data_IF_471766493599
#
_entry.id   IF_471766493599
#
_cell.length_a   1.000
_cell.length_b   1.000
_cell.length_c   1.000
_cell.angle_alpha   90.00
_cell.angle_beta   90.00
_cell.angle_gamma   90.00
#
_symmetry.space_group_name_H-M   'P 1'
#
loop_
_entity.id
_entity.type
_entity.pdbx_description
1 polymer ?
#
# COMPACT_ATOMS: atom_id res chain seq x y z
N UNK A 1 2.40 -12.66 -7.72
CA UNK A 1 1.16 -13.48 -7.68
C UNK A 1 0.84 -13.75 -9.19
N UNK A 2 0.71 -12.57 -10.07
CA UNK A 2 0.17 -13.14 -11.37
C UNK A 2 0.99 -13.58 -12.26
N UNK A 3 2.74 -13.58 -12.13
CA UNK A 3 3.40 -14.26 -12.85
C UNK A 3 3.61 -16.04 -12.79
N UNK A 4 3.63 -16.65 -11.08
CA UNK A 4 3.23 -17.46 -10.68
C UNK A 4 2.60 -17.86 -9.79
N UNK A 5 1.48 -18.02 -9.98
CA UNK A 5 0.19 -18.30 -9.02
C UNK A 5 0.41 -19.65 -8.53
N UNK A 6 0.61 -20.63 -8.94
CA UNK A 6 0.96 -21.82 -8.18
C UNK A 6 1.77 -21.72 -6.80
N UNK A 7 2.62 -20.89 -6.71
CA UNK A 7 3.65 -20.75 -5.58
C UNK A 7 2.99 -19.62 -4.44
N UNK A 8 1.30 -19.48 -4.98
CA UNK A 8 0.49 -18.44 -4.02
C UNK A 8 -0.47 -18.88 -3.60
N UNK A 9 -0.07 -19.27 -1.99
CA UNK A 9 -1.32 -19.77 -1.09
C UNK A 9 -1.79 -18.87 -0.31
N UNK A 10 -1.88 -17.50 -0.49
CA UNK A 10 -2.36 -16.47 0.59
C UNK A 10 -2.21 -15.32 0.15
N UNK A 11 -3.11 -14.12 0.10
CA UNK A 11 -2.84 -12.61 -0.43
C UNK A 11 -2.91 -11.83 0.45
N UNK A 12 -2.38 -11.49 1.48
CA UNK A 12 -2.41 -10.41 2.62
C UNK A 12 -1.93 -8.91 2.10
N UNK A 13 -2.83 -8.40 1.59
CA UNK A 13 -2.56 -6.95 1.33
C UNK A 13 -2.89 -5.78 2.81
N UNK A 14 -2.22 -4.99 2.54
CA UNK A 14 -1.96 -3.92 3.65
C UNK A 14 -1.95 -2.07 3.06
N UNK A 15 -3.06 -1.70 3.17
CA UNK A 15 -2.82 -0.46 2.49
C UNK A 15 -2.15 -0.59 0.93
N UNK A 16 -2.23 -1.72 0.11
CA UNK A 16 -1.98 -1.85 -1.17
C UNK A 16 -2.83 -1.81 -2.33
N UNK A 17 -2.36 -1.25 -3.35
CA UNK A 17 -3.71 -0.80 -4.55
C UNK A 17 -3.37 -1.73 -5.99
N UNK A 18 -4.58 -2.00 -6.12
CA UNK A 18 -4.21 -2.81 -7.03
C UNK A 18 -5.53 -2.42 -8.28
N UNK A 19 -5.95 -0.73 -8.21
CA UNK A 19 -7.40 -0.50 -8.40
C UNK A 19 -7.50 0.97 -8.76
N UNK A 20 -8.08 1.64 -9.63
CA UNK A 20 -8.13 3.29 -9.97
C UNK A 20 -8.77 3.57 -8.71
N UNK A 21 -9.43 2.96 -8.25
CA UNK A 21 -10.10 3.87 -6.94
C UNK A 21 -9.17 4.03 -6.03
N UNK A 22 -7.84 3.34 -5.68
CA UNK A 22 -7.46 3.76 -4.68
C UNK A 22 -6.67 5.37 -4.72
N UNK A 23 -6.57 5.55 -6.33
CA UNK A 23 -5.12 6.65 -6.42
C UNK A 23 -6.53 7.96 -7.19
N UNK A 24 -6.38 9.02 -5.75
CA UNK A 24 -6.78 9.92 -5.96
C UNK A 24 -6.30 11.28 -5.46
N UNK A 25 -6.29 11.90 -5.23
CA UNK A 25 -5.76 13.44 -5.14
C UNK A 25 -4.19 13.65 -4.57
N UNK A 26 -3.65 13.04 -3.56
CA UNK A 26 -1.96 12.72 -3.50
C UNK A 26 -1.81 12.41 -4.61
N UNK A 27 -2.21 11.91 -5.51
CA UNK A 27 -1.51 11.20 -6.73
C UNK A 27 -1.43 11.92 -7.80
N UNK A 28 -2.07 13.52 -7.75
CA UNK A 28 -2.57 14.35 -8.86
C UNK A 28 -0.76 14.85 -9.47
N UNK A 29 -0.57 15.56 -8.37
CA UNK A 29 1.01 16.44 -8.68
C UNK A 29 1.80 14.88 -9.29
N UNK A 30 1.89 13.44 -8.99
CA UNK A 30 2.74 12.47 -9.17
C UNK A 30 2.27 11.96 -10.48
N UNK A 31 0.71 12.07 -11.07
CA UNK A 31 0.48 11.65 -12.31
C UNK A 31 0.89 12.82 -13.40
N UNK A 32 0.83 14.17 -12.97
CA UNK A 32 1.26 15.35 -13.58
C UNK A 32 2.64 14.68 -14.14
N UNK A 33 3.65 14.44 -13.62
CA UNK A 33 4.72 13.59 -13.60
C UNK A 33 5.19 12.70 -14.54
N UNK A 34 4.35 11.62 -14.27
CA UNK A 34 3.88 10.56 -15.19
C UNK A 34 3.67 11.07 -16.84
N UNK A 35 2.95 12.09 -17.22
CA UNK A 35 2.49 12.56 -18.12
C UNK A 35 3.68 13.25 -18.72
N UNK A 36 4.13 13.85 -18.20
CA UNK A 36 5.27 14.57 -18.88
C UNK A 36 7.05 14.04 -18.94
N UNK A 37 6.92 13.49 -17.41
CA UNK A 37 8.83 12.83 -16.85
C UNK A 37 9.79 14.35 -17.13
N UNK A 38 8.86 15.14 -16.90
CA UNK A 38 9.66 16.49 -17.05
C UNK A 38 10.25 16.91 -15.35
N UNK A 39 11.36 17.89 -15.64
CA UNK A 39 12.02 18.39 -14.53
C UNK A 39 11.46 19.14 -13.81
N UNK A 40 10.02 20.13 -14.40
CA UNK A 40 9.65 20.79 -13.42
C UNK A 40 8.67 19.98 -12.73
N UNK A 41 7.51 19.01 -13.00
CA UNK A 41 6.90 18.18 -12.34
C UNK A 41 7.46 17.20 -11.33
N UNK A 42 9.16 17.15 -11.91
CA UNK A 42 9.93 16.39 -10.95
C UNK A 42 10.14 17.18 -9.80
N UNK A 43 10.28 18.42 -9.65
CA UNK A 43 10.56 19.60 -8.89
C UNK A 43 9.12 20.11 -7.73
N UNK A 44 8.18 19.77 -8.32
CA UNK A 44 7.43 19.93 -7.77
C UNK A 44 6.90 18.53 -6.80
N UNK A 45 7.47 17.45 -6.94
CA UNK A 45 6.96 16.55 -5.54
C UNK A 45 7.69 16.02 -5.11
N UNK A 46 9.11 17.09 -4.97
CA UNK A 46 10.46 16.89 -4.39
C UNK A 46 10.30 16.81 -3.01
N UNK A 47 9.22 17.57 -2.44
CA UNK A 47 8.87 18.03 -1.19
C UNK A 47 8.73 16.53 -0.56
N UNK A 48 7.92 15.69 -0.82
CA UNK A 48 7.73 14.21 -0.56
C UNK A 48 8.82 13.08 -0.16
N UNK A 49 10.11 13.79 -0.21
CA UNK A 49 11.48 13.54 -0.12
C UNK A 49 12.05 13.98 1.59
N UNK A 50 10.96 15.03 2.15
CA UNK A 50 11.38 15.91 3.57
C UNK A 50 10.90 15.47 4.18
N UNK A 51 11.79 15.91 5.59
CA UNK A 51 11.36 14.72 7.34
C UNK A 51 9.41 15.50 7.02
N UNK A 52 9.01 16.69 6.95
CA UNK A 52 8.19 17.23 7.17
C UNK A 52 7.26 15.95 6.20
N UNK A 53 6.87 15.61 5.29
CA UNK A 53 6.52 14.64 4.04
C UNK A 53 6.22 12.98 5.14
N UNK A 54 7.73 12.55 5.30
CA UNK A 54 7.95 11.52 5.44
C UNK A 54 7.25 11.76 6.81
N UNK A 55 7.38 12.20 8.41
CA UNK A 55 6.41 12.52 9.20
C UNK A 55 4.58 12.51 9.05
N UNK A 56 4.80 13.52 7.84
CA UNK A 56 3.00 13.38 7.65
C UNK A 56 2.27 11.94 6.63
N UNK A 57 3.24 11.37 6.45
CA UNK A 57 2.98 9.74 5.81
C UNK A 57 2.18 8.83 6.62
N UNK A 58 3.15 9.04 8.56
CA UNK A 58 3.25 8.63 9.60
C UNK A 58 2.04 9.00 10.55
N UNK A 59 1.92 10.08 10.32
CA UNK A 59 0.84 10.70 11.60
C UNK A 59 -0.69 11.07 10.80
N UNK A 60 -0.40 11.23 9.14
CA UNK A 60 -1.40 11.62 8.83
C UNK A 60 -2.83 10.30 8.53
N UNK A 61 -3.80 10.72 8.95
CA UNK A 61 -5.18 10.18 9.26
C UNK A 61 -5.26 9.34 10.63
N UNK A 62 -4.24 9.72 11.27
CA UNK A 62 -3.84 8.82 12.54
C UNK A 62 -4.53 9.57 13.71
N UNK A 63 -5.37 8.79 15.03
CA UNK A 63 -6.28 9.48 15.49
C UNK A 63 -5.28 10.01 16.68
N UNK A 64 -4.49 9.39 17.01
CA UNK A 64 -3.87 9.37 18.08
C UNK A 64 -2.34 9.50 17.75
N UNK A 65 -1.61 10.74 17.42
CA UNK A 65 -0.48 10.85 16.63
C UNK A 65 1.01 10.53 18.12
N UNK A 66 0.20 10.15 19.55
CA UNK A 66 1.60 9.67 19.81
C UNK A 66 1.77 8.19 20.20
N UNK A 67 0.90 7.55 19.40
CA UNK A 67 1.21 5.85 19.30
C UNK A 67 1.85 5.90 18.06
N UNK A 68 2.27 6.54 17.70
CA UNK A 68 3.46 6.58 16.31
C UNK A 68 4.38 6.93 16.59
N UNK A 69 5.58 5.71 16.78
CA UNK A 69 7.12 6.29 17.58
C UNK A 69 7.75 7.00 16.42
N UNK A 70 8.40 8.34 17.32
CA UNK A 70 9.32 9.51 16.02
C UNK A 70 10.68 8.77 15.81
N UNK A 71 10.63 7.13 16.12
CA UNK A 71 12.00 6.72 15.69
C UNK A 71 11.62 5.76 14.13
N UNK A 72 10.25 5.85 14.02
CA UNK A 72 9.99 5.30 12.63
C UNK A 72 10.47 6.43 11.46
N UNK A 73 9.57 7.73 11.69
CA UNK A 73 10.11 8.44 10.39
C UNK A 73 11.09 9.26 10.62
N UNK A 74 12.07 9.09 11.46
CA UNK A 74 13.52 9.69 12.19
C UNK A 74 14.42 8.59 11.24
N UNK A 75 14.20 7.59 10.97
CA UNK A 75 14.73 6.57 11.02
C UNK A 75 14.67 6.55 9.19
N UNK A 76 14.05 6.61 8.76
CA UNK A 76 13.21 6.37 7.56
C UNK A 76 14.13 7.82 6.41
N UNK A 77 13.78 9.10 7.36
CA UNK A 77 14.34 9.95 7.16
C UNK A 77 15.88 10.10 6.61
N UNK A 78 16.61 9.59 7.92
CA UNK A 78 18.07 9.48 7.79
C UNK A 78 18.30 8.90 6.86
N UNK A 79 17.93 7.32 6.31
CA UNK A 79 17.88 7.03 5.01
C UNK A 79 17.88 7.83 3.96
N UNK A 80 16.41 8.66 3.66
CA UNK A 80 16.43 9.47 2.34
C UNK A 80 17.46 10.15 2.38
N UNK A 81 17.71 10.74 3.23
CA UNK A 81 19.07 11.75 3.39
C UNK A 81 20.31 11.69 2.88
N UNK A 82 20.80 9.89 2.87
CA UNK A 82 21.87 9.76 2.10
C UNK A 82 21.93 10.53 0.92
N UNK A 83 23.24 10.60 0.46
CA UNK A 83 23.73 11.61 -0.85
C UNK A 83 23.12 10.12 -1.81
N UNK A 84 22.07 11.35 -2.97
CA UNK A 84 21.19 10.45 -4.21
C UNK A 84 20.03 9.94 -4.05
N UNK A 85 19.43 9.20 -2.82
CA UNK A 85 18.83 8.60 -2.11
C UNK A 85 17.58 9.49 -2.37
N UNK A 86 17.39 10.83 -2.51
CA UNK A 86 16.33 11.71 -2.80
C UNK A 86 15.86 11.10 -4.30
N UNK A 87 17.21 11.40 -4.85
CA UNK A 87 16.54 11.42 -6.37
C UNK A 87 15.87 10.01 -6.90
N UNK A 88 16.91 8.81 -5.95
CA UNK A 88 16.24 7.21 -6.31
C UNK A 88 14.87 7.92 -5.83
N UNK A 89 14.08 7.99 -5.07
CA UNK A 89 13.08 8.40 -4.80
C UNK A 89 12.06 8.60 -5.24
N UNK A 90 12.50 10.00 -6.21
CA UNK A 90 11.68 10.74 -7.17
C UNK A 90 11.96 9.78 -8.68
N UNK A 91 13.14 8.93 -8.66
CA UNK A 91 12.69 8.01 -9.51
C UNK A 91 11.61 6.59 -9.60
N UNK A 92 11.67 6.39 -8.56
CA UNK A 92 10.48 5.57 -7.98
C UNK A 92 8.99 5.51 -8.47
N UNK A 93 8.64 7.42 -7.95
CA UNK A 93 7.60 7.92 -7.81
C UNK A 93 7.30 7.95 -10.01
N UNK A 94 8.18 8.06 -10.31
CA UNK A 94 8.39 8.04 -11.88
C UNK A 94 8.02 6.55 -12.27
N UNK A 95 8.59 5.38 -11.88
CA UNK A 95 8.45 4.45 -12.15
C UNK A 95 7.23 3.57 -11.67
N UNK A 96 6.12 3.82 -10.77
CA UNK A 96 4.99 3.39 -10.07
C UNK A 96 4.50 3.76 -11.27
N UNK A 97 4.23 4.45 -12.41
CA UNK A 97 2.88 4.47 -13.24
C UNK A 97 3.09 3.31 -14.49
N UNK A 98 4.47 2.77 -14.00
CA UNK A 98 4.16 1.31 -14.77
C UNK A 98 3.27 0.57 -14.42
N UNK A 99 3.23 0.53 -12.82
CA UNK A 99 2.18 -0.33 -12.36
C UNK A 99 0.37 -0.45 -12.80
N UNK A 100 0.57 1.11 -13.02
CA UNK A 100 -1.03 0.95 -13.76
C UNK A 100 -1.31 0.00 -14.98
N UNK A 101 -0.74 0.62 -15.47
CA UNK A 101 -0.94 -0.95 -17.31
C UNK A 101 -1.36 -2.45 -16.65
N UNK A 102 -0.73 -2.33 -15.45
CA UNK A 102 -0.51 -3.87 -15.19
C UNK A 102 -1.73 -4.41 -13.99
N UNK A 103 -2.38 -3.10 -13.82
CA UNK A 103 -3.66 -3.47 -12.87
C UNK A 103 -4.77 -4.34 -13.88
N UNK A 104 -4.75 -4.19 -14.82
CA UNK A 104 -5.94 -5.43 -15.47
C UNK A 104 -5.68 -7.11 -15.37
N UNK A 105 -4.47 -7.14 -15.42
CA UNK A 105 -3.60 -8.49 -15.65
C UNK A 105 -3.79 -9.24 -14.23
N UNK A 106 -3.12 -7.88 -13.01
CA UNK A 106 -3.67 -8.47 -11.72
C UNK A 106 -5.23 -8.87 -11.48
N UNK A 107 -6.00 -8.40 -11.70
CA UNK A 107 -7.39 -8.20 -11.68
C UNK A 107 -7.73 -9.83 -12.23
N UNK A 108 -7.44 -9.91 -13.58
CA UNK A 108 -7.90 -11.17 -13.90
C UNK A 108 -7.31 -12.62 -13.16
N UNK A 109 -5.69 -12.33 -12.74
CA UNK A 109 -5.59 -12.61 -12.09
C UNK A 109 -6.11 -13.18 -10.62
N UNK A 110 -7.02 -12.45 -10.06
CA UNK A 110 -7.63 -12.20 -8.77
C UNK A 110 -9.13 -13.14 -9.02
N UNK A 111 -9.76 -13.35 -10.76
CA UNK A 111 -10.75 -13.46 -10.81
C UNK A 111 -10.10 -15.15 -11.42
N UNK A 112 -9.28 -15.40 -12.05
CA UNK A 112 -9.36 -16.65 -12.51
C UNK A 112 -8.52 -17.99 -11.15
N UNK A 113 -7.83 -17.28 -10.02
CA UNK A 113 -7.29 -18.29 -9.34
C UNK A 113 -7.52 -17.83 -7.78
N UNK A 114 -8.74 -17.07 -7.91
CA UNK A 114 -9.01 -16.15 -6.27
C UNK A 114 -8.56 -16.61 -4.93
N UNK A 115 -6.91 -16.31 -4.79
CA UNK A 115 -6.41 -16.95 -3.53
C UNK A 115 -7.31 -16.35 -2.27
N UNK A 116 -6.89 -16.73 -1.65
CA UNK A 116 -7.14 -16.64 -0.31
C UNK A 116 -7.03 -15.45 0.38
N UNK A 117 -7.80 -14.41 0.24
CA UNK A 117 -7.09 -13.07 0.59
C UNK A 117 -7.90 -12.08 2.02
N UNK A 118 -7.07 -11.38 2.49
CA UNK A 118 -7.25 -10.89 3.72
C UNK A 118 -6.48 -9.38 3.07
N UNK A 119 -7.49 -8.35 3.42
CA UNK A 119 -7.68 -6.76 3.27
C UNK A 119 -7.12 -5.86 4.20
N UNK A 120 -6.44 -5.32 4.80
CA UNK A 120 -6.00 -4.73 6.23
C UNK A 120 -5.66 -3.25 5.68
N UNK A 121 -6.75 -1.81 6.31
CA UNK A 121 -6.40 -0.54 5.78
C UNK A 121 -6.66 0.39 6.41
N UNK A 122 -5.90 1.14 6.55
CA UNK A 122 -6.09 2.67 7.19
C UNK A 122 -7.40 3.06 6.71
N UNK A 123 -8.62 3.32 6.94
CA UNK A 123 -9.50 4.07 6.50
C UNK A 123 -9.53 5.63 5.91
N UNK A 124 -9.07 6.20 6.72
CA UNK A 124 -8.27 7.58 6.87
C UNK A 124 -6.76 7.93 6.07
N UNK A 125 -6.67 6.36 5.16
CA UNK A 125 -5.33 6.37 4.24
C UNK A 125 -5.50 7.32 3.35
N UNK A 126 -4.69 8.90 3.20
CA UNK A 126 -4.47 10.21 2.13
C UNK A 126 -3.41 9.24 0.88
N UNK A 127 -2.95 8.10 0.67
CA UNK A 127 -2.21 7.85 -0.41
C UNK A 127 -2.83 6.96 -1.08
N UNK A 128 -3.28 5.91 -0.30
CA UNK A 128 -3.75 5.07 -1.05
C UNK A 128 -5.46 5.05 -0.62
N UNK A 129 -6.51 5.71 -1.18
CA UNK A 129 -7.65 5.69 -0.04
C UNK A 129 -8.38 4.74 0.04
N UNK A 130 -9.11 4.49 1.52
CA UNK A 130 -10.11 3.29 1.45
C UNK A 130 -10.79 2.71 0.44
N UNK A 131 -11.31 3.43 -0.33
CA UNK A 131 -11.72 3.22 -1.96
C UNK A 131 -11.48 2.27 -3.03
N UNK A 132 -10.02 2.08 -2.65
CA UNK A 132 -9.20 1.13 -3.12
C UNK A 132 -9.39 -0.26 -2.72
N UNK A 133 -9.49 -0.60 -0.99
CA UNK A 133 -10.04 -2.02 -0.68
C UNK A 133 -11.41 -2.61 -1.27
N UNK A 134 -12.30 -1.67 -1.28
CA UNK A 134 -13.77 -2.47 -1.63
C UNK A 134 -13.47 -3.18 -2.64
N UNK A 135 -13.07 -2.83 -3.84
CA UNK A 135 -12.92 -3.14 -5.43
C UNK A 135 -12.07 -5.06 -5.28
N UNK A 136 -11.01 -5.59 -4.10
CA UNK A 136 -10.99 -6.68 -4.13
C UNK A 136 -11.75 -7.74 -4.01
N UNK A 137 -13.35 -7.29 -3.99
CA UNK A 137 -14.68 -8.11 -3.25
C UNK A 137 -14.99 -8.35 -4.74
N UNK A 138 -14.78 -7.16 -5.97
CA UNK A 138 -15.30 -7.52 -6.94
C UNK A 138 -14.49 -8.76 -8.05
N UNK A 139 -13.65 -8.83 -7.63
CA UNK A 139 -12.28 -9.78 -7.92
C UNK A 139 -12.52 -11.09 -7.47
N UNK A 140 -12.45 -10.92 -5.95
CA UNK A 140 -12.39 -11.94 -5.27
C UNK A 140 -13.44 -11.71 -4.20
N UNK A 141 -14.20 -12.39 -4.23
CA UNK A 141 -16.11 -12.32 -3.89
C UNK A 141 -15.63 -12.75 -1.98
N UNK A 142 -14.81 -13.64 -1.99
CA UNK A 142 -14.76 -14.01 -0.44
C UNK A 142 -13.48 -13.47 0.38
N UNK A 143 -12.95 -12.38 -0.40
CA UNK A 143 -12.05 -11.59 0.68
C UNK A 143 -12.18 -10.89 1.85
N UNK A 144 -11.89 -11.34 2.67
CA UNK A 144 -12.25 -10.40 3.95
C UNK A 144 -11.59 -9.36 3.78
N UNK A 145 -11.92 -8.14 4.43
CA UNK A 145 -11.82 -6.89 4.49
C UNK A 145 -11.85 -6.13 5.81
N UNK A 146 -10.67 -5.50 6.45
CA UNK A 146 -11.22 -4.74 7.63
C UNK A 146 -10.44 -3.44 7.39
N UNK A 147 -10.73 -2.37 7.62
CA UNK A 147 -11.11 -1.18 7.60
C UNK A 147 -10.84 -0.55 9.38
N UNK A 148 -9.38 -0.02 9.65
CA UNK A 148 -8.94 0.49 10.63
C UNK A 148 -9.14 2.09 10.75
N UNK A 149 -9.12 2.65 12.20
CA UNK A 149 -9.07 4.13 12.19
C UNK A 149 -8.05 4.67 12.66
N UNK A 150 -7.42 4.67 11.26
CA UNK A 150 -5.72 5.09 11.26
C UNK A 150 -5.37 5.15 9.69
N UNK A 151 -4.11 6.16 9.49
CA UNK A 151 -3.66 6.17 7.93
C UNK A 151 -2.91 4.84 7.34
N UNK A 152 -1.90 5.60 6.06
CA UNK A 152 -1.29 5.07 5.67
C UNK A 152 -0.16 3.83 6.35
N UNK A 153 0.21 4.44 7.44
CA UNK A 153 1.20 2.70 8.01
C UNK A 153 0.30 2.50 8.79
N UNK A 154 -0.80 1.54 9.09
CA UNK A 154 -2.01 0.99 10.05
C UNK A 154 -1.35 0.14 10.85
N UNK A 155 0.47 -0.88 10.21
CA UNK A 155 0.82 -1.36 11.38
C UNK A 155 1.37 -0.38 12.83
N UNK A 156 1.79 0.45 12.40
CA UNK A 156 2.37 1.55 13.43
C UNK A 156 1.42 1.58 14.70
N UNK A 157 -0.42 1.47 14.73
CA UNK A 157 -1.30 1.64 15.48
C UNK A 157 -1.82 0.77 15.51
N UNK A 158 -2.21 0.02 14.77
CA UNK A 158 -3.12 -1.44 14.72
C UNK A 158 -2.21 -2.71 15.35
N UNK A 159 -0.44 -2.81 15.05
CA UNK A 159 0.03 -3.92 14.69
C UNK A 159 -0.03 -5.64 15.43
N UNK A 160 -0.73 -5.30 16.83
CA UNK A 160 -1.22 -6.33 17.42
C UNK A 160 -2.63 -6.70 16.99
N UNK A 161 -3.34 -5.60 17.05
CA UNK A 161 -4.89 -6.41 15.81
C UNK A 161 -4.63 -7.10 14.82
N UNK A 162 -4.22 -6.34 13.92
CA UNK A 162 -3.17 -6.81 12.41
C UNK A 162 -2.98 -8.38 12.81
N UNK A 163 -1.77 -8.32 13.40
CA UNK A 163 -0.65 -9.50 13.66
C UNK A 163 -2.19 -10.91 13.95
N UNK A 164 -3.28 -10.49 14.62
CA UNK A 164 -4.22 -11.12 15.03
C UNK A 164 -4.77 -11.91 14.01
N UNK A 165 -5.24 -11.27 13.45
CA UNK A 165 -6.62 -10.94 12.21
C UNK A 165 -5.34 -12.28 10.78
N UNK A 166 -4.26 -11.32 10.82
CA UNK A 166 -3.41 -12.37 9.75
C UNK A 166 -2.98 -13.44 10.51
N UNK A 167 -2.95 -14.00 11.41
CA UNK A 167 -2.57 -15.36 12.17
C UNK A 167 -3.99 -16.25 12.03
N UNK A 168 -5.24 -15.78 12.48
CA UNK A 168 -6.25 -16.38 12.56
C UNK A 168 -6.74 -16.88 10.71
N UNK A 169 -6.62 -15.92 9.92
CA UNK A 169 -6.61 -15.74 8.41
C UNK A 169 -5.87 -17.16 8.28
N UNK A 170 -4.27 -17.46 8.14
CA UNK A 170 -3.50 -18.04 7.81
C UNK A 170 -3.65 -19.50 8.44
N UNK A 171 -4.11 -19.33 9.49
CA UNK A 171 -4.94 -20.59 10.31
C UNK A 171 -5.59 -21.92 9.73
N UNK A 172 -6.83 -20.36 9.24
CA UNK A 172 -8.69 -20.98 8.50
C UNK A 172 -7.68 -21.46 7.04
N UNK A 173 -6.89 -20.92 6.61
CA UNK A 173 -6.99 -21.39 4.58
C UNK A 173 -5.14 -21.79 4.54
N UNK A 174 -4.45 -21.81 5.33
CA UNK A 174 -3.19 -23.57 4.78
C UNK A 174 -3.66 -24.37 5.70
N UNK A 175 -4.29 -24.43 6.66
CA UNK A 175 -4.71 -25.92 7.26
C UNK A 175 -4.54 -27.25 6.49
N UNK A 176 -5.26 -26.54 5.22
CA UNK A 176 -6.01 -27.70 4.23
C UNK A 176 -4.74 -28.63 3.90
N UNK A 177 -3.58 -28.01 3.55
CA UNK A 177 -2.57 -28.66 2.73
C UNK A 177 -1.40 -29.80 3.26
N UNK A 178 -2.16 -30.29 4.53
CA UNK A 178 -1.30 -31.44 5.37
C UNK A 178 -1.70 -32.60 5.88
N UNK A 179 -2.08 -33.34 4.96
CA UNK A 179 -2.47 -34.66 4.95
C UNK A 179 -2.83 -35.15 3.40
N UNK A 180 -1.54 -35.56 3.13
CA UNK A 180 -1.76 -36.47 1.94
C UNK A 180 -0.26 -37.31 1.42
#
# INVERSE_FOLDING_TARGET
AAKNPERVLALIVQNGNAYDEGLENFWDPIKAYWGTGGSTEREAIRWLTSLAATKWQYTNGVKDASLVSPDTWTMDQTFLNRPGNAEIQLDLFYDYRTNIPLYPQWQTYFREHKPATLVLWGKNDAIFVAAGAAPYKRDIPNAEIHLFDTGHFALETHGHEIAKLIREFLSRNLKSGGQG
#
